data_IF_583193530156
#
_entry.id   IF_583193530156
#
_cell.length_a   1.000
_cell.length_b   1.000
_cell.length_c   1.000
_cell.angle_alpha   90.00
_cell.angle_beta   90.00
_cell.angle_gamma   90.00
#
_symmetry.space_group_name_H-M   'P 1'
#
loop_
_entity.id
_entity.type
_entity.pdbx_description
1 polymer ?
#
# COMPACT_ATOMS: atom_id res chain seq x y z
N UNK A 1 -6.48 -2.61 7.83
CA UNK A 1 -5.99 -2.05 8.79
C UNK A 1 -6.33 -2.40 10.23
N UNK A 2 -7.55 -1.99 10.46
CA UNK A 2 -8.28 -2.27 11.84
C UNK A 2 -8.29 -3.31 12.70
N UNK A 3 -7.79 -4.43 12.11
CA UNK A 3 -7.04 -5.92 12.93
C UNK A 3 -6.13 -5.11 13.81
N UNK A 4 -5.48 -4.46 13.38
CA UNK A 4 -4.35 -4.18 14.46
C UNK A 4 -4.54 -2.83 15.11
N UNK A 5 -5.60 -1.90 15.21
CA UNK A 5 -5.88 -0.91 15.93
C UNK A 5 -6.04 -1.64 17.23
N UNK A 6 -6.45 -0.50 18.15
CA UNK A 6 -6.91 -0.80 20.01
C UNK A 6 -8.55 -1.13 19.76
N UNK A 7 -9.08 -2.35 20.82
CA UNK A 7 -10.48 -2.53 21.19
C UNK A 7 -11.34 -1.08 21.29
N UNK A 8 -10.79 -0.30 21.56
CA UNK A 8 -11.53 0.91 21.36
C UNK A 8 -11.65 1.53 20.66
N UNK A 9 -11.24 1.24 19.73
CA UNK A 9 -11.52 1.93 17.94
C UNK A 9 -12.18 0.96 16.99
N UNK A 10 -12.37 -0.44 17.71
CA UNK A 10 -13.01 -0.90 16.91
C UNK A 10 -12.15 -2.02 16.03
N UNK A 11 -10.75 -2.70 16.81
CA UNK A 11 -9.94 -3.43 16.48
C UNK A 11 -9.76 -4.40 17.01
N UNK A 12 -9.14 -5.43 17.43
CA UNK A 12 -8.57 -6.63 17.63
C UNK A 12 -7.22 -6.67 18.59
N UNK A 13 -6.66 -5.24 18.68
CA UNK A 13 -5.34 -5.34 18.98
C UNK A 13 -4.61 -6.60 18.86
N UNK A 14 -4.29 -7.01 17.35
CA UNK A 14 -3.56 -8.03 16.73
C UNK A 14 -2.04 -7.42 17.04
N UNK A 15 -1.17 -8.34 17.68
CA UNK A 15 0.53 -7.81 16.94
C UNK A 15 0.24 -7.11 15.46
N UNK A 16 1.51 -6.11 15.33
CA UNK A 16 1.68 -6.34 13.79
C UNK A 16 2.58 -7.23 13.55
N UNK A 17 2.44 -7.40 12.33
CA UNK A 17 2.69 -8.74 11.41
C UNK A 17 4.61 -8.42 12.03
N UNK A 18 5.45 -9.28 11.99
CA UNK A 18 6.92 -9.64 12.35
C UNK A 18 6.97 -10.70 11.24
N UNK A 19 6.01 -11.73 10.39
CA UNK A 19 6.77 -12.85 9.92
C UNK A 19 7.23 -12.72 8.80
N UNK A 20 6.86 -11.08 7.83
CA UNK A 20 6.76 -11.44 6.72
C UNK A 20 8.67 -10.88 6.01
N UNK A 21 8.82 -11.50 7.15
CA UNK A 21 10.57 -11.34 6.94
C UNK A 21 11.10 -12.49 6.80
N UNK A 22 10.05 -13.46 7.60
CA UNK A 22 10.76 -14.52 8.24
C UNK A 22 11.40 -14.79 9.82
N UNK A 23 11.87 -16.15 10.06
CA UNK A 23 12.49 -16.27 11.54
C UNK A 23 13.88 -17.02 11.45
N UNK A 24 14.59 -16.67 13.09
CA UNK A 24 15.57 -17.58 13.13
C UNK A 24 16.99 -16.74 12.22
N UNK A 25 18.01 -17.42 12.70
CA UNK A 25 19.18 -17.55 11.60
C UNK A 25 19.25 -16.86 10.40
N UNK A 26 17.64 -16.88 9.72
CA UNK A 26 17.65 -16.81 7.94
C UNK A 26 16.66 -15.66 8.16
N UNK A 27 16.50 -14.88 8.85
CA UNK A 27 15.55 -13.86 8.69
C UNK A 27 16.07 -12.83 7.95
N UNK A 28 15.72 -12.35 7.04
CA UNK A 28 15.59 -11.40 5.81
C UNK A 28 16.67 -10.05 6.22
N UNK A 29 17.66 -10.53 6.18
CA UNK A 29 18.91 -9.24 6.27
C UNK A 29 18.80 -7.88 6.16
N UNK A 30 17.64 -7.68 5.24
CA UNK A 30 17.24 -6.35 4.43
C UNK A 30 15.57 -5.90 4.98
N UNK A 31 15.30 -6.53 6.21
CA UNK A 31 14.18 -6.28 6.73
C UNK A 31 13.77 -4.53 7.21
N UNK A 32 14.87 -4.08 7.59
CA UNK A 32 14.95 -3.17 7.95
C UNK A 32 15.13 -1.84 7.18
N UNK A 33 15.80 -2.17 6.19
CA UNK A 33 15.50 -1.21 5.13
C UNK A 33 14.21 -1.70 4.26
N UNK A 34 14.18 -2.67 4.21
CA UNK A 34 12.91 -2.88 3.32
C UNK A 34 11.60 -2.17 4.14
N UNK A 35 11.12 -2.28 5.71
CA UNK A 35 10.52 -1.22 6.34
C UNK A 35 10.36 -0.16 6.15
N UNK A 36 11.69 0.34 6.62
CA UNK A 36 11.87 1.88 6.64
C UNK A 36 11.52 2.53 4.73
N UNK A 37 12.09 1.41 4.25
CA UNK A 37 11.86 2.11 2.44
C UNK A 37 10.44 2.33 2.23
N UNK A 38 9.31 1.16 2.41
CA UNK A 38 8.28 0.89 2.21
C UNK A 38 6.99 1.73 2.79
N UNK A 39 8.07 2.36 4.19
CA UNK A 39 6.98 3.52 4.86
C UNK A 39 6.81 5.11 4.30
N UNK A 40 8.31 4.99 4.04
CA UNK A 40 8.79 6.20 3.25
C UNK A 40 7.95 6.60 2.17
N UNK A 41 8.22 5.42 1.29
CA UNK A 41 7.52 5.29 -0.51
C UNK A 41 5.98 5.70 0.02
N UNK A 42 5.34 4.87 0.68
CA UNK A 42 3.85 5.18 1.09
C UNK A 42 3.73 5.90 1.13
N UNK A 43 4.23 6.84 2.04
CA UNK A 43 3.95 8.46 3.29
C UNK A 43 3.96 9.17 1.99
N UNK A 44 5.45 9.20 1.53
CA UNK A 44 5.39 10.43 -0.25
C UNK A 44 4.19 10.31 -0.84
N UNK A 45 3.93 8.85 -1.34
CA UNK A 45 3.09 8.34 -2.38
C UNK A 45 1.96 9.13 -1.86
N UNK A 46 1.16 9.40 -0.76
CA UNK A 46 -0.28 9.50 -0.51
C UNK A 46 0.03 11.13 0.22
N UNK A 47 1.26 11.71 0.33
CA UNK A 47 1.54 12.64 0.55
C UNK A 47 1.33 14.40 -0.33
N UNK A 48 1.82 13.26 -1.54
CA UNK A 48 1.81 14.09 -2.80
C UNK A 48 0.82 13.56 -4.28
N UNK A 49 -0.04 12.69 -4.07
CA UNK A 49 -0.63 11.94 -4.78
C UNK A 49 -1.90 11.57 -4.66
N UNK A 50 -3.16 12.07 -5.12
CA UNK A 50 -4.90 11.13 -5.35
C UNK A 50 -4.84 10.06 -5.91
N UNK A 51 -5.03 9.02 -5.21
CA UNK A 51 -4.77 7.60 -5.91
C UNK A 51 -6.67 7.29 -6.29
N UNK A 52 -6.67 7.42 -7.64
CA UNK A 52 -8.20 6.84 -7.76
C UNK A 52 -8.99 6.04 -8.90
N UNK A 53 -9.69 5.33 -8.66
CA UNK A 53 -10.22 4.50 -9.76
C UNK A 53 -10.47 5.09 -11.18
N UNK A 54 -10.07 4.33 -11.95
CA UNK A 54 -10.56 5.09 -13.43
C UNK A 54 -11.67 4.98 -13.52
N UNK A 55 -12.46 6.06 -14.52
CA UNK A 55 -13.94 6.05 -14.72
C UNK A 55 -14.04 5.50 -16.27
N UNK A 56 -15.06 5.15 -16.65
CA UNK A 56 -15.99 4.74 -17.92
C UNK A 56 -16.04 5.61 -18.48
N UNK A 57 -16.30 5.81 -19.95
CA UNK A 57 -17.46 6.77 -20.94
C UNK A 57 -18.64 7.16 -20.00
N UNK A 58 -18.71 6.94 -19.22
CA UNK A 58 -20.20 7.02 -18.53
C UNK A 58 -19.92 7.86 -17.02
N UNK A 59 -18.50 8.34 -16.72
CA UNK A 59 -17.88 8.48 -15.54
C UNK A 59 -18.37 7.75 -13.96
N UNK A 60 -18.24 6.06 -14.56
CA UNK A 60 -19.11 5.31 -13.33
C UNK A 60 -17.50 4.77 -13.23
N UNK A 61 -17.02 4.68 -11.77
CA UNK A 61 -16.00 4.03 -11.43
C UNK A 61 -15.33 2.46 -11.72
N UNK A 62 -14.68 2.05 -12.32
CA UNK A 62 -14.32 0.65 -12.79
C UNK A 62 -13.74 0.22 -11.75
N UNK A 63 -14.05 -1.02 -10.83
CA UNK A 63 -13.34 -1.70 -9.79
C UNK A 63 -12.19 -2.72 -10.36
N UNK A 64 -10.80 -2.25 -9.66
CA UNK A 64 -9.95 -2.67 -10.32
C UNK A 64 -10.20 -4.44 -9.64
N UNK A 65 -10.07 -5.49 -10.79
CA UNK A 65 -9.93 -7.43 -10.48
C UNK A 65 -8.98 -7.63 -9.63
N UNK A 66 -8.84 -8.12 -8.28
CA UNK A 66 -8.23 -8.81 -7.62
C UNK A 66 -6.75 -9.82 -8.36
N UNK A 67 -6.42 -10.08 -8.67
CA UNK A 67 -5.56 -11.04 -9.04
C UNK A 67 -3.90 -10.88 -8.84
N UNK A 68 -3.73 -12.35 -8.43
CA UNK A 68 -2.43 -12.15 -8.05
C UNK A 68 -1.61 -13.20 -9.38
N UNK A 69 -0.40 -13.01 -9.72
CA UNK A 69 0.84 -13.25 -10.54
C UNK A 69 0.75 -14.97 -9.44
N UNK A 70 1.23 -15.74 -10.63
CA UNK A 70 2.01 -16.90 -9.57
C UNK A 70 3.57 -16.82 -9.69
N UNK A 71 3.89 -17.05 -9.03
CA UNK A 71 5.44 -16.85 -8.70
C UNK A 71 6.24 -16.88 -7.46
N UNK A 72 7.78 -16.08 -7.60
CA UNK A 72 8.60 -16.25 -6.07
C UNK A 72 7.55 -15.58 -4.80
N UNK A 73 7.36 -14.36 -5.59
CA UNK A 73 6.59 -13.45 -5.30
C UNK A 73 4.97 -13.12 -5.82
N UNK A 74 4.18 -12.62 -5.04
CA UNK A 74 2.88 -12.26 -5.36
C UNK A 74 2.77 -11.04 -5.61
N UNK A 75 2.90 -10.36 -7.08
CA UNK A 75 2.49 -9.37 -7.58
C UNK A 75 1.13 -9.44 -8.03
N UNK A 76 0.15 -8.03 -7.94
CA UNK A 76 -0.94 -8.07 -8.50
C UNK A 76 -1.01 -7.42 -9.78
N UNK A 77 -1.71 -8.68 -10.48
CA UNK A 77 -1.75 -8.53 -11.97
C UNK A 77 -2.41 -7.13 -12.04
N UNK A 78 -1.74 -6.56 -13.63
CA UNK A 78 -1.55 -5.15 -14.27
C UNK A 78 -3.67 -4.56 -14.00
N UNK A 79 -2.94 -3.45 -13.28
CA UNK A 79 -4.95 -2.92 -13.22
C UNK A 79 -4.30 -1.19 -13.08
N UNK A 80 -5.83 -0.17 -13.97
CA UNK A 80 -5.41 0.75 -14.27
C UNK A 80 -5.65 1.52 -13.06
N UNK A 81 -5.11 2.55 -13.30
CA UNK A 81 -5.80 3.75 -11.97
C UNK A 81 -5.15 5.11 -12.25
N UNK A 82 -6.15 5.63 -11.71
CA UNK A 82 -5.81 7.28 -12.10
C UNK A 82 -4.63 8.01 -11.06
N UNK A 83 -3.62 8.60 -11.09
CA UNK A 83 -2.81 9.19 -10.17
C UNK A 83 -2.64 10.85 -10.37
N UNK A 84 -3.12 11.54 -9.78
CA UNK A 84 -3.10 12.99 -9.99
C UNK A 84 -2.09 13.78 -8.99
N UNK A 85 -1.67 14.59 -8.84
CA UNK A 85 -0.88 15.51 -7.83
C UNK A 85 -2.01 15.80 -6.71
N UNK A 86 -2.09 15.77 -5.47
CA UNK A 86 -3.14 16.14 -4.68
C UNK A 86 -3.82 17.37 -4.36
N UNK A 87 -2.91 18.49 -4.17
CA UNK A 87 -3.27 19.51 -4.25
C UNK A 87 -1.72 20.86 -4.78
N UNK A 88 -2.50 22.16 -4.27
CA UNK A 88 -1.54 22.93 -4.66
C UNK A 88 0.07 23.15 -3.96
N UNK A 89 0.40 22.41 -3.08
CA UNK A 89 1.18 22.53 -1.95
C UNK A 89 2.35 20.71 -2.29
N UNK A 90 1.41 20.14 -3.07
CA UNK A 90 2.32 18.93 -3.06
C UNK A 90 2.89 19.32 -4.69
N UNK A 91 2.26 20.08 -5.50
CA UNK A 91 2.50 20.71 -7.10
C UNK A 91 3.90 21.55 -6.24
N UNK A 92 3.80 22.40 -5.71
CA UNK A 92 5.30 23.25 -5.58
C UNK A 92 6.34 22.27 -4.61
N UNK A 93 6.50 20.80 -4.81
CA UNK A 93 7.22 20.23 -4.13
C UNK A 93 7.68 19.54 -5.32
N UNK A 94 7.46 18.94 -7.04
CA UNK A 94 7.62 18.49 -7.72
C UNK A 94 8.34 19.56 -8.51
#
# INVERSE_FOLDING_TARGET
PSRYLPRTEGGNKEPYPTFHFGFGRRVCPGRYLGDGNFWIAVATILALFKIERVKDKNGVEIMPTIGLDTGLTSHPKPYECNIRIRDENAQALL
#
